data_IF_281420374098
#
_entry.id   IF_281420374098
#
_cell.length_a   1.000
_cell.length_b   1.000
_cell.length_c   1.000
_cell.angle_alpha   90.00
_cell.angle_beta   90.00
_cell.angle_gamma   90.00
#
_symmetry.space_group_name_H-M   'P 1'
#
loop_
_entity.id
_entity.type
_entity.pdbx_description
1 polymer ?
#
# COMPACT_ATOMS: atom_id res chain seq x y z
N UNK A 1 -14.84 4.40 5.71
CA UNK A 1 -16.00 4.28 4.66
C UNK A 1 -15.15 4.00 3.22
N UNK A 2 -15.97 2.96 2.71
CA UNK A 2 -15.66 3.29 1.06
C UNK A 2 -14.80 2.09 0.84
N UNK A 3 -14.10 1.19 1.87
CA UNK A 3 -12.97 -0.07 1.32
C UNK A 3 -14.32 -1.14 1.11
N UNK A 4 -13.65 -1.55 -0.39
CA UNK A 4 -14.66 -2.45 -0.64
C UNK A 4 -14.70 -3.73 -0.35
N UNK A 5 -15.99 -4.10 -0.75
CA UNK A 5 -16.18 -5.59 0.41
C UNK A 5 -15.15 -6.22 0.01
N UNK A 6 -14.99 -6.61 -1.48
CA UNK A 6 -13.66 -7.98 -1.58
C UNK A 6 -12.70 -7.55 -0.44
N UNK A 7 -11.95 -6.23 -0.89
CA UNK A 7 -11.02 -6.03 -0.03
C UNK A 7 -10.98 -6.34 1.82
N UNK A 8 -12.13 -6.35 2.37
CA UNK A 8 -12.38 -7.00 3.31
C UNK A 8 -12.36 -8.34 3.51
N UNK A 9 -13.39 -9.20 2.28
CA UNK A 9 -13.47 -10.36 2.91
C UNK A 9 -12.09 -11.38 2.25
N UNK A 10 -11.15 -10.60 1.52
CA UNK A 10 -9.96 -11.21 1.38
C UNK A 10 -9.00 -11.13 2.62
N UNK A 11 -8.83 -10.18 3.43
CA UNK A 11 -7.86 -10.28 4.44
C UNK A 11 -8.53 -11.14 5.74
N UNK A 12 -9.89 -10.92 5.67
CA UNK A 12 -10.94 -11.95 6.44
C UNK A 12 -10.37 -13.63 6.28
N UNK A 13 -10.36 -13.99 5.23
CA UNK A 13 -10.11 -15.00 4.69
C UNK A 13 -8.45 -15.42 4.94
N UNK A 14 -7.42 -14.45 4.74
CA UNK A 14 -6.23 -14.70 5.17
C UNK A 14 -6.31 -14.46 7.02
N UNK A 15 -7.27 -15.17 7.84
CA UNK A 15 -6.97 -14.72 9.33
C UNK A 15 -7.06 -13.27 9.96
N UNK A 16 -6.74 -12.46 9.12
CA UNK A 16 -6.88 -10.84 9.04
C UNK A 16 -7.78 -10.60 9.89
N UNK A 17 -7.18 -9.64 11.07
CA UNK A 17 -8.44 -8.51 12.15
C UNK A 17 -8.44 -7.66 11.26
N UNK A 18 -9.56 -7.38 11.37
CA UNK A 18 -10.55 -5.67 10.54
C UNK A 18 -10.91 -4.31 11.72
N UNK A 19 -10.27 -3.68 11.58
CA UNK A 19 -10.75 -2.65 12.48
C UNK A 19 -11.31 -1.35 11.69
N UNK A 20 -12.30 -1.72 11.36
CA UNK A 20 -13.62 -0.22 11.01
C UNK A 20 -13.25 0.73 11.45
N UNK A 21 -12.87 2.14 10.88
CA UNK A 21 -13.60 3.19 11.59
C UNK A 21 -14.14 3.76 10.61
N UNK A 22 -15.27 4.72 11.54
CA UNK A 22 -16.48 5.36 10.91
C UNK A 22 -15.66 7.07 10.72
N UNK A 23 -14.92 7.59 9.98
CA UNK A 23 -14.29 8.72 9.20
C UNK A 23 -13.46 9.01 8.07
N UNK A 24 -12.35 9.62 7.86
CA UNK A 24 -11.74 10.17 7.02
C UNK A 24 -10.52 8.83 7.07
N UNK A 25 -9.41 9.13 5.92
CA UNK A 25 -8.60 8.12 5.97
C UNK A 25 -7.31 8.37 6.97
N UNK A 26 -7.41 9.79 6.87
CA UNK A 26 -6.42 10.72 7.84
C UNK A 26 -6.65 10.36 9.83
N UNK A 27 -8.28 10.25 9.52
CA UNK A 27 -8.12 9.08 10.95
C UNK A 27 -7.56 8.01 11.50
N UNK A 28 -7.87 7.57 10.18
CA UNK A 28 -8.17 5.54 10.07
C UNK A 28 -6.39 5.91 10.58
N UNK A 29 -5.18 6.45 9.56
CA UNK A 29 -3.83 6.25 9.73
C UNK A 29 -3.34 6.80 10.86
N UNK A 30 -3.87 7.69 11.56
CA UNK A 30 -3.69 8.26 12.94
C UNK A 30 -4.03 7.16 13.77
N UNK A 31 -5.03 6.43 13.88
CA UNK A 31 -5.14 5.75 14.92
C UNK A 31 -4.58 4.31 15.06
N UNK A 32 -3.96 3.98 13.49
CA UNK A 32 -2.89 3.14 13.45
C UNK A 32 -1.56 3.09 13.66
N UNK A 33 -1.22 4.30 13.08
CA UNK A 33 0.03 4.74 13.98
C UNK A 33 0.20 4.65 15.89
N UNK A 34 -0.67 5.29 16.45
CA UNK A 34 -1.25 4.97 17.62
C UNK A 34 -1.55 3.99 18.54
N UNK A 35 -2.16 2.62 17.22
CA UNK A 35 -1.99 1.50 18.17
C UNK A 35 -0.96 0.94 18.36
N UNK A 36 0.17 1.04 16.40
CA UNK A 36 1.15 0.41 16.48
C UNK A 36 2.32 0.56 17.31
N UNK A 37 2.55 2.07 17.63
CA UNK A 37 3.50 3.04 18.56
C UNK A 37 2.75 2.40 19.82
N UNK A 38 1.71 2.31 20.83
CA UNK A 38 1.80 1.81 22.08
C UNK A 38 1.21 0.23 22.31
N UNK A 39 1.19 -0.55 20.99
CA UNK A 39 1.32 -2.19 21.36
C UNK A 39 2.19 -2.47 20.53
N UNK A 40 3.59 -2.30 20.21
CA UNK A 40 4.81 -2.47 19.44
C UNK A 40 4.15 -3.52 18.52
N UNK A 41 3.45 -3.18 17.51
CA UNK A 41 2.75 -3.45 16.44
C UNK A 41 3.92 -3.15 14.95
N UNK A 42 4.05 -3.69 14.27
CA UNK A 42 5.17 -3.11 13.10
C UNK A 42 3.60 -2.43 11.93
N UNK A 43 4.26 -1.56 11.95
CA UNK A 43 3.47 -0.57 10.88
C UNK A 43 3.73 -0.69 9.43
N UNK A 44 3.11 -1.71 8.38
CA UNK A 44 3.43 -2.23 7.52
C UNK A 44 2.73 -1.03 6.56
N UNK A 45 2.96 0.14 6.72
CA UNK A 45 2.77 1.44 5.83
C UNK A 45 3.61 2.00 4.85
N UNK A 46 3.81 3.28 5.18
CA UNK A 46 4.90 4.33 4.36
C UNK A 46 6.27 3.95 5.20
N UNK A 47 7.30 3.53 4.47
CA UNK A 47 8.28 3.26 5.09
C UNK A 47 9.41 3.00 4.08
N UNK A 48 10.39 3.22 4.57
CA UNK A 48 11.63 2.83 3.11
C UNK A 48 11.85 1.82 2.34
N UNK A 49 12.30 0.73 3.40
CA UNK A 49 11.69 -0.69 2.19
C UNK A 49 10.51 -0.81 1.43
N UNK A 50 9.13 -0.71 2.13
CA UNK A 50 8.53 -0.26 0.92
C UNK A 50 8.58 0.45 -0.53
N UNK A 51 9.32 1.27 -0.73
CA UNK A 51 9.74 2.48 -1.21
C UNK A 51 10.67 1.65 -2.36
N UNK A 52 11.70 1.11 -1.98
CA UNK A 52 12.24 -0.01 -2.27
C UNK A 52 12.23 -1.17 -3.07
N UNK A 53 11.09 -1.60 -2.38
CA UNK A 53 10.59 -2.76 -3.12
C UNK A 53 9.69 -2.55 -4.47
N UNK A 54 8.97 -1.45 -4.37
CA UNK A 54 8.41 -0.99 -5.46
C UNK A 54 9.09 -0.96 -6.55
N UNK A 55 9.99 0.04 -6.29
CA UNK A 55 11.06 0.09 -7.87
C UNK A 55 11.18 -1.29 -8.43
N UNK A 56 11.25 -2.00 -7.73
CA UNK A 56 11.42 -3.84 -8.93
C UNK A 56 9.97 -3.53 -9.97
N UNK A 57 9.02 -2.90 -9.96
CA UNK A 57 8.30 -2.61 -11.59
C UNK A 57 9.13 -1.77 -12.38
N UNK A 58 9.88 -0.91 -12.04
CA UNK A 58 10.57 -0.30 -13.39
C UNK A 58 11.74 -1.45 -13.56
N UNK A 59 11.85 -2.29 -13.08
CA UNK A 59 13.50 -3.41 -13.87
C UNK A 59 12.39 -4.53 -14.73
N UNK A 60 11.32 -4.81 -13.81
CA UNK A 60 10.35 -5.76 -14.76
C UNK A 60 10.04 -5.09 -16.21
N UNK A 61 9.30 -3.67 -15.91
CA UNK A 61 9.16 -3.24 -17.37
C UNK A 61 10.52 -3.08 -18.27
N UNK A 62 11.53 -2.59 -17.80
CA UNK A 62 12.72 -2.82 -18.59
C UNK A 62 12.89 -3.88 -18.87
N UNK A 63 13.01 -5.13 -18.11
CA UNK A 63 13.15 -6.42 -18.96
C UNK A 63 12.07 -7.02 -20.31
N UNK A 64 10.92 -6.29 -19.67
CA UNK A 64 9.71 -6.89 -20.66
C UNK A 64 9.70 -5.87 -21.69
N UNK A 65 10.28 -4.76 -21.59
CA UNK A 65 10.79 -3.65 -22.86
C UNK A 65 11.90 -3.85 -23.44
N UNK A 66 12.85 -5.23 -23.12
CA UNK A 66 14.05 -5.64 -23.92
C UNK A 66 15.39 -4.72 -23.67
N UNK A 67 14.73 -3.78 -23.07
CA UNK A 67 16.16 -2.63 -22.42
C UNK A 67 15.86 -1.63 -23.48
N UNK A 68 14.78 -1.32 -24.16
CA UNK A 68 14.25 -0.12 -24.88
C UNK A 68 13.41 0.09 -24.35
N UNK A 69 14.37 1.68 -23.98
CA UNK A 69 13.79 2.99 -23.13
C UNK A 69 12.38 3.44 -23.78
N UNK A 70 11.12 3.77 -23.35
CA UNK A 70 10.62 4.51 -23.62
C UNK A 70 10.48 6.26 -23.54
N UNK A 71 9.70 6.81 -24.42
CA UNK A 71 10.27 8.06 -24.44
C UNK A 71 9.38 8.56 -23.61
N UNK A 72 8.24 8.38 -22.82
CA UNK A 72 6.89 8.70 -22.23
C UNK A 72 6.46 7.46 -21.30
N UNK A 73 6.28 7.04 -19.98
CA UNK A 73 5.64 6.50 -18.96
C UNK A 73 4.46 6.78 -18.51
N UNK A 74 3.33 6.98 -18.55
CA UNK A 74 1.99 7.17 -17.75
C UNK A 74 1.93 6.32 -16.71
N UNK A 75 1.97 6.72 -15.65
CA UNK A 75 1.67 6.24 -14.38
C UNK A 75 0.51 6.68 -13.49
N UNK A 76 -0.10 5.70 -12.79
CA UNK A 76 -1.52 6.20 -12.11
C UNK A 76 -0.94 6.87 -10.93
N UNK A 77 -1.09 7.37 -10.34
CA UNK A 77 -0.78 7.74 -8.63
C UNK A 77 -1.80 8.47 -7.82
N UNK A 78 -2.24 6.99 -6.85
CA UNK A 78 -3.40 7.12 -6.22
C UNK A 78 -2.94 7.45 -4.73
N UNK A 79 -1.86 7.11 -4.08
CA UNK A 79 -1.58 7.67 -2.53
C UNK A 79 0.19 7.79 -2.63
N UNK A 80 0.66 8.07 -4.34
CA UNK A 80 2.19 8.10 -4.56
C UNK A 80 3.52 7.44 -3.86
N UNK A 81 3.02 5.96 -4.05
CA UNK A 81 3.67 5.20 -3.53
C UNK A 81 4.15 4.15 -4.78
N UNK A 82 3.83 4.29 -6.47
CA UNK A 82 3.85 3.97 -7.49
C UNK A 82 5.49 4.20 -8.29
#
# INVERSE_FOLDING_TARGET
EGVAAYTLAQVMSYGGKIVQVKGSYNEAAKLAYDIAKSKDFFLAGVYAFRVEGQKTAAFELIDQLLFKVSDEVIIHIGCGTN
#
